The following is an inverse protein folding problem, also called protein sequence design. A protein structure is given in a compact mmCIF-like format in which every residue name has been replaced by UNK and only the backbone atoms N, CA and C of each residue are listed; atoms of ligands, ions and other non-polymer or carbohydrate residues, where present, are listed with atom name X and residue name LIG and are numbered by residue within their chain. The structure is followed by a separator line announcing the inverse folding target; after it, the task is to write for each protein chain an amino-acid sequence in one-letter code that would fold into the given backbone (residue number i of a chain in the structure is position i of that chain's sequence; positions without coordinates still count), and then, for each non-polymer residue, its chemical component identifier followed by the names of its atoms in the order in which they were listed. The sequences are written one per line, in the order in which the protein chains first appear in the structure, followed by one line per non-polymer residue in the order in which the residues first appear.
data_IF_627608932367
#
_entry.id   IF_627608932367
#
_cell.length_a   1.000
_cell.length_b   1.000
_cell.length_c   1.000
_cell.angle_alpha   90.00
_cell.angle_beta   90.00
_cell.angle_gamma   90.00
#
_symmetry.space_group_name_H-M   'P 1'
#
loop_
_entity.id
_entity.type
_entity.pdbx_description
1 polymer ?
#
# COMPACT_ATOMS: atom_id res chain seq x y z
N UNK A 1 51.80 34.62 -14.75
CA UNK A 1 50.41 34.73 -14.93
C UNK A 1 49.36 33.32 -15.63
N UNK A 2 48.89 32.30 -15.22
CA UNK A 2 48.13 32.56 -13.95
C UNK A 2 47.40 31.24 -13.93
N UNK A 3 47.97 30.14 -12.90
CA UNK A 3 47.03 28.83 -12.96
C UNK A 3 45.79 28.86 -12.42
N UNK A 4 44.66 29.02 -13.11
CA UNK A 4 43.32 29.72 -12.62
C UNK A 4 42.01 29.11 -13.10
N UNK A 5 42.41 28.07 -14.12
CA UNK A 5 41.93 27.31 -15.22
C UNK A 5 41.02 25.79 -14.86
N UNK A 6 41.90 25.05 -13.64
CA UNK A 6 41.76 23.68 -13.85
C UNK A 6 40.83 23.76 -12.19
N UNK A 7 40.63 24.51 -11.51
CA UNK A 7 39.83 24.53 -10.36
C UNK A 7 38.24 24.83 -10.94
N UNK A 8 37.71 25.27 -11.98
CA UNK A 8 36.18 25.42 -11.98
C UNK A 8 35.73 24.03 -12.41
N UNK A 9 36.11 22.68 -13.26
CA UNK A 9 35.84 21.49 -13.54
C UNK A 9 35.53 20.85 -12.51
N UNK A 10 36.52 20.86 -11.78
CA UNK A 10 35.95 19.85 -10.63
C UNK A 10 35.30 20.22 -9.24
N UNK A 11 34.78 21.27 -9.14
CA UNK A 11 33.78 21.77 -8.74
C UNK A 11 32.17 21.35 -9.09
N UNK A 12 32.22 21.46 -9.94
CA UNK A 12 31.02 20.72 -10.47
C UNK A 12 30.69 19.15 -10.69
N UNK A 13 31.49 18.42 -10.54
CA UNK A 13 31.46 16.90 -10.44
C UNK A 13 31.39 16.77 -9.13
N UNK A 14 32.00 17.82 -8.08
CA UNK A 14 31.61 17.09 -6.79
C UNK A 14 30.23 17.61 -6.38
N UNK A 15 29.92 18.89 -6.68
CA UNK A 15 28.12 19.08 -6.44
C UNK A 15 26.96 17.84 -7.48
N UNK A 16 27.68 17.74 -8.14
CA UNK A 16 26.61 16.28 -9.08
C UNK A 16 26.91 15.68 -8.24
N UNK A 17 28.07 15.05 -7.38
CA UNK A 17 27.94 13.61 -7.18
C UNK A 17 27.71 13.22 -5.55
N UNK A 18 27.62 14.72 -5.24
CA UNK A 18 26.76 15.39 -3.65
C UNK A 18 25.12 15.04 -3.87
N UNK A 19 24.64 15.88 -4.94
CA UNK A 19 23.25 15.37 -5.40
C UNK A 19 23.03 14.20 -5.26
N UNK A 20 23.62 13.35 -6.19
CA UNK A 20 23.85 11.56 -6.74
C UNK A 20 23.39 10.96 -5.76
N UNK A 21 24.76 11.34 -4.45
CA UNK A 21 24.37 10.65 -3.22
C UNK A 21 23.20 11.06 -2.44
N UNK A 22 22.67 12.15 -1.94
CA UNK A 22 21.58 12.68 -1.55
C UNK A 22 20.34 12.20 -2.75
N UNK A 23 20.47 11.68 -3.29
CA UNK A 23 19.50 11.30 -4.44
C UNK A 23 18.92 9.59 -4.02
N UNK A 24 20.22 9.20 -3.63
CA UNK A 24 20.22 7.35 -3.34
C UNK A 24 19.69 6.89 -2.36
N UNK A 25 19.38 8.05 -1.07
CA UNK A 25 19.05 7.65 0.76
C UNK A 25 17.94 7.73 0.86
N UNK A 26 16.25 7.21 -0.07
CA UNK A 26 15.67 7.05 0.27
C UNK A 26 14.81 5.99 -0.29
N UNK A 27 15.57 4.83 -0.50
CA UNK A 27 14.92 3.53 -1.00
C UNK A 27 15.02 2.56 -0.57
N UNK A 28 15.82 2.18 0.53
CA UNK A 28 15.86 1.07 1.88
C UNK A 28 14.91 1.17 2.29
N UNK A 29 14.82 2.82 2.94
CA UNK A 29 13.57 2.81 4.06
C UNK A 29 12.08 2.32 3.47
N UNK A 30 11.97 2.60 2.34
CA UNK A 30 10.73 2.34 1.56
C UNK A 30 10.76 0.90 1.35
N UNK A 31 11.61 0.46 1.11
CA UNK A 31 11.27 -1.22 1.06
C UNK A 31 10.83 -2.06 2.00
N UNK A 32 11.64 -1.76 2.91
CA UNK A 32 11.26 -2.19 4.40
C UNK A 32 9.97 -1.93 4.97
N UNK A 33 8.95 -0.46 4.46
CA UNK A 33 8.23 -0.28 4.76
C UNK A 33 7.20 -0.70 3.87
N UNK A 34 7.72 -1.42 2.65
CA UNK A 34 6.51 -1.83 1.47
C UNK A 34 6.35 -3.15 1.92
N UNK A 35 7.34 -3.64 2.28
CA UNK A 35 7.20 -5.60 2.62
C UNK A 35 6.32 -5.61 4.25
N UNK A 36 6.35 -4.36 4.86
CA UNK A 36 5.29 -4.65 6.47
C UNK A 36 4.00 -4.26 5.65
N UNK A 37 4.03 -3.14 5.16
CA UNK A 37 2.79 -3.09 4.21
C UNK A 37 1.95 -4.25 3.88
N UNK A 38 2.53 -4.85 2.75
CA UNK A 38 1.72 -6.39 2.03
C UNK A 38 1.63 -7.14 2.91
N UNK A 39 2.17 -7.86 3.66
CA UNK A 39 1.93 -8.58 5.23
C UNK A 39 0.46 -8.25 5.55
N UNK A 40 0.77 -6.55 6.06
CA UNK A 40 -0.76 -6.18 6.61
C UNK A 40 -2.12 -6.36 5.85
N UNK A 41 -1.66 -6.09 4.87
CA UNK A 41 -2.78 -6.14 3.71
C UNK A 41 -2.92 -7.30 3.77
N UNK A 42 -2.48 -8.58 3.63
CA UNK A 42 -3.12 -9.24 3.57
C UNK A 42 -3.76 -9.84 4.61
N UNK A 43 -3.39 -9.76 5.76
CA UNK A 43 -3.80 -9.94 7.21
C UNK A 43 -5.38 -9.58 7.14
N UNK A 44 -5.45 -8.00 6.78
CA UNK A 44 -7.23 -7.52 6.40
C UNK A 44 -7.47 -8.18 5.44
N UNK A 45 -7.09 -8.61 4.11
CA UNK A 45 -8.29 -9.30 3.30
C UNK A 45 -8.75 -10.55 4.19
N UNK A 46 -7.99 -11.32 4.21
CA UNK A 46 -7.93 -12.59 5.37
C UNK A 46 -9.20 -11.93 6.45
N UNK A 47 -8.85 -11.23 7.09
CA UNK A 47 -9.90 -10.65 8.27
C UNK A 47 -11.24 -10.46 7.56
N UNK A 48 -10.98 -9.41 6.77
CA UNK A 48 -12.64 -8.63 6.02
C UNK A 48 -13.46 -10.13 5.00
N UNK A 49 -12.96 -10.72 4.53
CA UNK A 49 -13.21 -12.31 3.99
C UNK A 49 -13.97 -13.02 5.14
N UNK A 50 -13.71 -13.20 6.18
CA UNK A 50 -13.83 -13.80 7.65
C UNK A 50 -15.44 -13.79 7.50
N UNK A 51 -15.10 -11.83 8.23
CA UNK A 51 -16.14 -11.10 8.49
C UNK A 51 -17.56 -11.20 7.29
N UNK A 52 -17.11 -10.95 6.34
CA UNK A 52 -17.78 -10.86 4.75
C UNK A 52 -18.95 -12.93 4.87
N UNK A 53 -17.80 -13.50 4.98
CA UNK A 53 -18.68 -14.63 4.95
C UNK A 53 -19.12 -14.83 6.06
N UNK A 54 -19.03 -14.52 7.39
CA UNK A 54 -19.50 -15.34 8.18
C UNK A 54 -21.34 -14.32 8.03
N UNK A 55 -20.99 -12.96 7.64
CA UNK A 55 -22.10 -11.99 7.72
C UNK A 55 -23.26 -12.83 6.56
N UNK A 56 -22.81 -13.14 5.66
CA UNK A 56 -23.50 -13.70 4.35
C UNK A 56 -24.17 -15.17 5.22
N UNK A 57 -23.02 -16.10 5.92
CA UNK A 57 -24.03 -17.25 6.60
C UNK A 57 -25.26 -17.00 7.42
N UNK A 58 -25.13 -15.58 8.29
CA UNK A 58 -26.13 -15.68 8.86
C UNK A 58 -27.30 -15.16 8.64
N UNK A 59 -27.12 -14.15 7.59
CA UNK A 59 -28.44 -13.39 6.23
C UNK A 59 -29.28 -14.76 5.83
N UNK A 60 -28.25 -15.82 5.68
CA UNK A 60 -28.99 -17.26 4.97
C UNK A 60 -29.60 -17.57 5.72
N UNK A 61 -29.76 -17.67 7.36
CA UNK A 61 -29.66 -18.02 8.53
C UNK A 61 -29.21 -19.52 8.20
N UNK A 62 -28.26 -19.46 7.75
CA UNK A 62 -27.35 -21.41 8.68
C UNK A 62 -27.23 -21.18 9.54
N UNK A 63 -26.83 -20.17 10.37
CA UNK A 63 -26.50 -20.38 11.75
C UNK A 63 -27.82 -20.27 12.92
N UNK A 64 -29.03 -19.98 12.39
CA UNK A 64 -30.66 -19.86 12.98
C UNK A 64 -31.30 -18.64 12.24
N UNK A 65 -32.18 -18.68 12.72
CA UNK A 65 -33.57 -17.49 12.26
C UNK A 65 -32.78 -16.05 12.67
N UNK A 66 -32.73 -15.37 12.01
CA UNK A 66 -32.54 -13.86 12.63
C UNK A 66 -33.73 -12.88 12.29
N UNK A 67 -33.94 -11.58 13.29
CA UNK A 67 -35.14 -10.62 13.23
C UNK A 67 -34.48 -9.69 12.74
N UNK A 68 -35.29 -8.76 12.57
CA UNK A 68 -35.40 -8.04 11.04
C UNK A 68 -33.92 -6.49 11.44
N UNK A 69 -33.92 -6.91 12.63
CA UNK A 69 -33.11 -5.60 13.11
C UNK A 69 -31.24 -6.27 12.74
N UNK A 70 -31.19 -7.31 13.12
CA UNK A 70 -30.01 -8.50 12.98
C UNK A 70 -29.86 -8.29 11.31
N UNK A 71 -31.18 -8.38 10.83
CA UNK A 71 -30.99 -8.47 9.40
C UNK A 71 -30.40 -7.27 8.42
N UNK A 72 -30.64 -6.22 9.25
CA UNK A 72 -30.27 -4.72 8.70
C UNK A 72 -29.14 -4.66 8.99
N UNK A 73 -28.64 -5.00 10.60
CA UNK A 73 -27.32 -5.16 10.54
C UNK A 73 -26.46 -5.42 10.42
N UNK A 74 -26.42 -6.83 9.88
CA UNK A 74 -25.60 -7.52 8.81
C UNK A 74 -25.63 -7.32 7.41
N UNK A 75 -26.56 -6.54 6.83
CA UNK A 75 -26.64 -6.21 5.56
C UNK A 75 -25.71 -4.71 5.30
N UNK A 76 -25.59 -4.05 6.84
CA UNK A 76 -24.66 -2.87 7.02
C UNK A 76 -23.13 -3.21 6.95
N UNK A 77 -22.70 -4.40 7.88
CA UNK A 77 -22.09 -5.06 7.77
C UNK A 77 -21.20 -5.43 6.46
N UNK A 78 -22.02 -6.23 6.03
CA UNK A 78 -22.06 -6.90 4.49
C UNK A 78 -21.22 -5.24 3.44
N UNK A 79 -21.74 -4.52 3.78
CA UNK A 79 -21.67 -3.26 2.56
C UNK A 79 -20.48 -2.67 3.15
N UNK A 80 -20.21 -2.37 4.53
CA UNK A 80 -18.45 -2.00 4.74
C UNK A 80 -17.73 -2.69 4.37
N UNK A 81 -17.80 -3.71 5.01
CA UNK A 81 -16.78 -4.98 4.53
C UNK A 81 -16.32 -4.92 2.72
N UNK A 82 -17.23 -5.06 1.91
CA UNK A 82 -16.78 -5.38 0.65
C UNK A 82 -16.34 -3.91 0.32
N UNK A 83 -16.71 -2.77 0.51
CA UNK A 83 -16.39 -1.38 0.47
C UNK A 83 -14.89 -1.22 1.46
N UNK A 84 -14.60 -2.01 2.15
CA UNK A 84 -12.86 -2.01 3.09
C UNK A 84 -11.93 -3.32 2.02
N UNK A 85 -12.47 -4.00 1.67
CA UNK A 85 -12.22 -4.75 1.01
C UNK A 85 -11.78 -4.23 -0.73
N UNK A 86 -12.38 -3.30 -1.00
CA UNK A 86 -11.93 -2.86 -2.94
C UNK A 86 -10.83 -1.78 -2.46
N UNK A 87 -11.49 -0.94 -1.17
CA UNK A 87 -10.36 -0.20 -0.54
C UNK A 87 -8.61 -0.91 -0.42
N UNK A 88 -8.67 -2.00 0.29
CA UNK A 88 -7.35 -2.73 0.09
C UNK A 88 -6.71 -2.85 -0.68
N UNK A 89 -7.44 -3.17 -1.45
CA UNK A 89 -6.85 -4.03 -2.79
C UNK A 89 -6.50 -2.63 -4.12
N UNK A 90 -7.49 -1.70 -3.64
CA UNK A 90 -6.70 0.01 -4.55
C UNK A 90 -5.17 -0.11 -3.76
N UNK A 91 -5.34 -0.22 -2.76
CA UNK A 91 -3.85 -0.17 -2.20
C UNK A 91 -2.78 -0.81 -2.35
N UNK A 92 -2.66 -2.01 -3.12
CA UNK A 92 -1.98 -2.98 -3.57
C UNK A 92 -2.01 -2.26 -4.87
N UNK A 93 -3.03 -2.29 -5.47
CA UNK A 93 -2.52 -1.31 -7.05
C UNK A 93 -1.89 -0.43 -7.24
N UNK A 94 -1.67 0.10 -6.60
CA UNK A 94 -0.74 1.04 -6.64
C UNK A 94 1.05 1.17 -6.56
N UNK A 95 1.17 0.07 -5.81
CA UNK A 95 2.63 -0.87 -5.64
C UNK A 95 2.90 -1.05 -6.79
N UNK A 96 2.19 -1.30 -8.08
CA UNK A 96 2.48 -2.31 -9.11
C UNK A 96 2.85 -1.03 -10.44
N UNK A 97 2.48 -0.12 -10.33
CA UNK A 97 2.63 0.63 -11.03
C UNK A 97 4.54 1.80 -11.32
N UNK A 98 4.64 1.57 -9.74
CA UNK A 98 6.15 2.29 -9.32
C UNK A 98 7.12 1.39 -10.49
N UNK A 99 6.87 0.10 -10.58
CA UNK A 99 7.84 -0.75 -11.16
C UNK A 99 8.27 -0.99 -12.91
N UNK A 100 7.87 -0.65 -13.60
CA UNK A 100 7.32 -0.75 -15.05
C UNK A 100 8.07 0.17 -16.13
N UNK A 101 8.41 1.49 -15.15
CA UNK A 101 8.91 2.86 -16.03
C UNK A 101 10.45 2.67 -16.53
N UNK A 102 10.76 1.28 -16.84
CA UNK A 102 12.66 1.23 -17.05
C UNK A 102 12.47 0.49 -18.36
N UNK A 103 11.88 0.33 -19.85
CA UNK A 103 12.50 -0.14 -20.80
C UNK A 103 12.50 1.15 -21.95
#
# INVERSE_FOLDING_TARGET
MTYEFVGRVQLKDAAGRQLLSARREPREDNRAISGSMENTVHDFRSSLNIIIGFSELMLDEVTGKINAEQRRSLRDILKNGRRLLGLVDDIVGRQAEGTQRKK
#
